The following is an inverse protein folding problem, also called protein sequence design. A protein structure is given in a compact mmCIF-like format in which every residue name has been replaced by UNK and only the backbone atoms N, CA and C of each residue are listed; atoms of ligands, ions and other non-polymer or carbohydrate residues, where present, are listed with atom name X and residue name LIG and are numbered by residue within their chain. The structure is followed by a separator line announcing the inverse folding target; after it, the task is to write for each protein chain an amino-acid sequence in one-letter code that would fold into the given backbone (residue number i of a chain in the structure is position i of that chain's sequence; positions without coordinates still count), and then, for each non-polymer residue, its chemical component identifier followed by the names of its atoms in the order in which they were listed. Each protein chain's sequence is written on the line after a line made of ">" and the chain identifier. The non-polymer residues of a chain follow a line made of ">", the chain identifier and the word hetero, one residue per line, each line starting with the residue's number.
data_IF_610975640159
#
_entry.id   IF_610975640159
#
_cell.length_a   1.000
_cell.length_b   1.000
_cell.length_c   1.000
_cell.angle_alpha   90.00
_cell.angle_beta   90.00
_cell.angle_gamma   90.00
#
_symmetry.space_group_name_H-M   'P 1'
#
loop_
_entity.id
_entity.type
_entity.pdbx_description
1 polymer ?
#
# COMPACT_ATOMS: atom_id res chain seq x y z
N UNK A 1 -40.29 11.19 44.38
CA UNK A 1 -40.05 10.73 43.15
C UNK A 1 -39.35 11.43 42.27
N UNK A 2 -37.79 11.77 42.75
CA UNK A 2 -37.33 11.87 41.59
C UNK A 2 -37.28 11.30 39.89
N UNK A 3 -37.39 12.25 39.01
CA UNK A 3 -37.36 11.42 37.72
C UNK A 3 -35.93 11.05 37.77
N UNK A 4 -35.19 9.83 37.48
CA UNK A 4 -33.86 9.38 37.44
C UNK A 4 -33.40 10.15 35.96
N UNK A 5 -33.09 11.48 35.79
CA UNK A 5 -32.40 12.12 34.41
C UNK A 5 -31.83 10.50 34.14
N UNK A 6 -31.67 10.83 32.67
CA UNK A 6 -31.06 9.43 31.93
C UNK A 6 -29.53 9.97 31.91
N UNK A 7 -28.53 9.02 32.00
CA UNK A 7 -27.17 9.69 31.98
C UNK A 7 -26.91 10.25 30.58
N UNK A 8 -26.04 11.37 30.41
CA UNK A 8 -26.11 11.86 29.39
C UNK A 8 -24.57 11.87 28.48
N UNK A 9 -24.06 11.23 27.38
CA UNK A 9 -23.06 11.75 26.68
C UNK A 9 -22.81 12.37 25.75
N UNK A 10 -21.75 13.21 25.72
CA UNK A 10 -20.75 14.06 24.69
C UNK A 10 -19.69 13.93 24.42
N UNK A 11 -19.15 14.24 23.04
CA UNK A 11 -18.10 14.01 22.30
C UNK A 11 -17.21 15.09 21.59
N UNK A 12 -16.57 15.32 22.35
CA UNK A 12 -15.32 16.70 22.14
C UNK A 12 -14.56 16.71 20.97
N UNK A 13 -14.34 15.41 20.50
CA UNK A 13 -13.29 15.14 19.31
C UNK A 13 -13.58 13.11 19.11
N UNK A 14 -13.36 13.13 17.56
CA UNK A 14 -12.83 11.62 17.25
C UNK A 14 -11.36 11.90 16.06
N UNK A 15 -10.83 10.90 16.60
CA UNK A 15 -9.67 11.14 15.57
C UNK A 15 -9.48 9.50 14.85
N UNK A 16 -9.14 9.33 14.13
CA UNK A 16 -8.96 8.18 13.56
C UNK A 16 -7.29 7.77 12.90
N UNK A 17 -6.50 6.63 12.83
CA UNK A 17 -5.01 6.67 12.31
C UNK A 17 -5.59 6.50 11.02
N UNK A 18 -4.21 7.11 10.27
CA UNK A 18 -4.16 7.01 8.86
C UNK A 18 -3.67 5.35 8.41
N UNK A 19 -3.71 5.11 7.10
CA UNK A 19 -3.08 3.63 6.38
C UNK A 19 -2.83 4.05 5.19
N UNK A 20 -1.72 2.82 5.09
CA UNK A 20 -1.09 2.97 3.43
C UNK A 20 -2.28 1.62 2.64
N UNK A 21 -2.35 1.63 1.58
CA UNK A 21 -2.96 1.26 0.60
C UNK A 21 -1.86 1.16 -0.44
N UNK A 22 -1.99 -0.11 -1.08
CA UNK A 22 -1.26 -0.83 -2.21
C UNK A 22 -2.19 -1.16 -3.71
N UNK A 23 -1.89 0.05 -4.78
CA UNK A 23 -2.43 -0.39 -5.91
C UNK A 23 -2.38 -1.73 -6.65
N UNK A 24 -2.89 -2.38 -7.44
CA UNK A 24 -3.23 -3.40 -7.82
C UNK A 24 -3.13 -4.70 -6.62
N UNK A 25 -3.40 -4.11 -5.68
CA UNK A 25 -4.24 -5.52 -4.73
C UNK A 25 -5.52 -5.27 -3.90
N UNK A 26 -5.76 -6.09 -3.02
CA UNK A 26 -6.89 -6.47 -2.60
C UNK A 26 -6.06 -6.02 -0.75
N UNK A 27 -6.56 -4.59 0.02
CA UNK A 27 -5.74 -3.99 0.91
C UNK A 27 -7.12 -4.68 1.72
N UNK A 28 -6.48 -4.90 3.04
CA UNK A 28 -6.85 -4.76 4.83
C UNK A 28 -6.28 -4.40 5.16
N UNK A 29 -7.17 -3.20 6.05
CA UNK A 29 -6.29 -2.54 7.15
C UNK A 29 -6.91 -2.11 8.21
N UNK A 30 -6.12 -2.02 9.46
CA UNK A 30 -7.05 -1.62 10.65
C UNK A 30 -6.50 -0.33 11.02
N UNK A 31 -7.40 0.64 11.75
CA UNK A 31 -7.27 1.43 12.14
C UNK A 31 -7.71 1.72 13.80
N UNK A 32 -6.96 2.82 14.35
CA UNK A 32 -7.51 3.12 15.70
C UNK A 32 -8.16 4.52 15.68
N UNK A 33 -9.51 4.26 16.26
CA UNK A 33 -10.45 5.68 16.80
C UNK A 33 -10.28 5.84 18.07
N UNK A 34 -9.74 7.17 18.34
CA UNK A 34 -9.76 7.74 19.13
C UNK A 34 -11.21 8.69 19.47
N UNK A 35 -11.85 8.48 20.86
CA UNK A 35 -12.79 10.11 21.29
C UNK A 35 -12.63 10.75 22.42
N UNK A 36 -12.35 11.93 22.47
CA UNK A 36 -12.93 12.28 23.72
C UNK A 36 -13.92 12.58 24.25
N UNK A 37 -14.42 13.02 25.46
CA UNK A 37 -16.06 13.76 25.87
C UNK A 37 -15.29 15.07 26.29
N UNK A 38 -16.79 15.58 26.13
CA UNK A 38 -16.80 16.80 27.18
C UNK A 38 -17.56 16.94 28.66
N UNK A 39 -16.94 16.51 29.46
CA UNK A 39 -16.61 15.96 31.16
C UNK A 39 -17.98 16.52 31.31
N UNK A 40 -18.37 18.00 31.19
CA UNK A 40 -19.01 18.92 31.72
C UNK A 40 -20.43 18.10 31.52
N UNK A 41 -20.68 17.57 30.47
CA UNK A 41 -21.57 16.94 30.03
C UNK A 41 -22.23 15.77 29.44
N UNK A 42 -21.11 14.49 30.36
CA UNK A 42 -21.21 13.23 30.01
C UNK A 42 -20.97 12.69 31.48
N UNK A 43 -21.81 11.74 31.87
CA UNK A 43 -22.12 10.96 32.87
C UNK A 43 -21.11 9.74 32.57
N UNK A 44 -20.00 9.88 33.96
CA UNK A 44 -18.55 8.48 33.38
C UNK A 44 -19.36 7.33 34.35
N UNK A 45 -20.12 7.09 34.63
CA UNK A 45 -20.94 5.95 34.98
C UNK A 45 -22.02 5.15 33.98
N UNK A 46 -21.68 5.36 32.79
CA UNK A 46 -22.05 5.42 31.74
C UNK A 46 -21.45 3.71 31.31
N UNK A 47 -22.04 2.50 31.41
CA UNK A 47 -21.84 0.95 31.29
C UNK A 47 -22.62 0.26 31.50
N UNK A 48 -22.40 -0.71 30.08
CA UNK A 48 -23.36 -1.58 29.25
C UNK A 48 -23.05 -2.58 28.77
N UNK A 49 -23.57 -2.55 28.01
CA UNK A 49 -23.77 -3.75 26.22
C UNK A 49 -24.29 -2.43 25.56
N UNK A 50 -23.60 -2.49 23.85
CA UNK A 50 -24.50 -2.57 23.02
C UNK A 50 -24.20 -0.59 22.73
N UNK A 51 -23.10 -0.12 23.72
CA UNK A 51 -22.78 1.28 23.79
C UNK A 51 -22.60 2.09 22.92
N UNK A 52 -21.83 1.37 22.19
CA UNK A 52 -21.01 2.21 20.72
C UNK A 52 -20.86 1.61 19.03
N UNK A 53 -21.52 2.25 18.21
CA UNK A 53 -21.49 2.19 17.26
C UNK A 53 -20.45 2.47 16.41
N UNK A 54 -19.07 2.06 15.70
CA UNK A 54 -17.88 3.01 15.05
C UNK A 54 -18.56 2.57 13.32
N UNK A 55 -18.60 3.91 12.75
CA UNK A 55 -18.75 3.58 11.30
C UNK A 55 -17.45 3.57 10.29
N UNK A 56 -16.90 3.06 9.72
CA UNK A 56 -15.83 3.23 8.66
C UNK A 56 -16.00 3.45 7.17
N UNK A 57 -15.18 4.00 6.77
CA UNK A 57 -15.11 4.36 5.24
C UNK A 57 -14.59 5.51 4.52
N UNK A 58 -14.22 5.08 3.43
CA UNK A 58 -12.94 6.06 2.64
C UNK A 58 -13.74 7.26 2.09
N UNK A 59 -12.90 8.30 1.71
CA UNK A 59 -13.43 9.17 1.31
C UNK A 59 -12.73 10.02 0.57
N UNK A 60 -12.82 10.74 -0.52
CA UNK A 60 -11.91 11.91 -1.42
C UNK A 60 -11.74 13.60 -0.37
N UNK A 61 -12.60 13.80 0.89
CA UNK A 61 -12.55 14.91 1.41
C UNK A 61 -12.28 14.61 2.32
N UNK A 62 -11.23 15.99 3.16
CA UNK A 62 -10.13 15.20 4.32
C UNK A 62 -11.76 15.79 5.45
N UNK A 63 -12.87 16.16 5.27
CA UNK A 63 -13.81 16.01 6.72
C UNK A 63 -15.03 15.12 6.60
N UNK A 64 -14.23 13.68 5.63
CA UNK A 64 -15.45 12.49 5.28
C UNK A 64 -16.82 13.19 4.57
N UNK A 65 -16.66 14.68 4.09
CA UNK A 65 -18.57 14.49 3.42
C UNK A 65 -18.00 14.31 1.66
N UNK A 66 -19.47 14.09 1.35
CA UNK A 66 -19.53 13.67 0.01
C UNK A 66 -19.87 12.38 0.32
N UNK A 67 -19.23 11.89 -1.46
CA UNK A 67 -19.15 10.37 -1.94
C UNK A 67 -18.15 9.43 -1.07
N UNK A 68 -19.09 8.40 -0.16
CA UNK A 68 -18.21 7.39 0.59
C UNK A 68 -18.32 6.08 -0.36
N UNK A 69 -17.03 5.45 0.16
CA UNK A 69 -16.70 3.96 -0.75
C UNK A 69 -16.28 3.14 0.48
N UNK A 70 -16.39 1.42 0.06
CA UNK A 70 -16.24 0.83 0.92
C UNK A 70 -16.62 0.85 2.91
N UNK A 71 -17.67 1.34 2.97
CA UNK A 71 -18.30 1.33 4.15
C UNK A 71 -18.51 0.29 5.12
N UNK A 72 -18.32 0.44 6.49
CA UNK A 72 -18.20 -0.58 7.17
C UNK A 72 -19.31 0.02 8.11
N UNK A 73 -20.89 -0.21 8.65
CA UNK A 73 -21.37 0.24 9.49
C UNK A 73 -21.23 0.16 10.44
N UNK A 74 -20.70 -1.09 11.31
CA UNK A 74 -20.18 -1.09 12.43
C UNK A 74 -18.88 -2.07 12.57
N UNK A 75 -17.62 -1.99 12.86
CA UNK A 75 -16.52 -2.24 12.96
C UNK A 75 -16.16 -2.28 14.97
N UNK A 76 -17.10 -2.43 15.56
CA UNK A 76 -16.93 -2.79 16.49
C UNK A 76 -17.35 -4.35 17.00
N UNK A 77 -16.10 -5.04 18.36
CA UNK A 77 -16.95 -6.01 18.37
C UNK A 77 -17.97 -5.89 19.58
N UNK A 78 -18.24 -6.99 20.26
CA UNK A 78 -19.20 -7.35 21.35
C UNK A 78 -18.68 -6.63 22.71
N UNK A 79 -17.27 -6.93 22.91
CA UNK A 79 -16.17 -6.32 23.67
C UNK A 79 -16.21 -4.84 23.59
N UNK A 80 -15.63 -4.19 22.28
CA UNK A 80 -15.50 -3.12 22.15
C UNK A 80 -16.84 -2.20 22.43
N UNK A 81 -17.90 -2.43 21.76
CA UNK A 81 -18.86 -2.13 22.14
C UNK A 81 -19.71 -1.59 23.76
N UNK A 82 -19.58 -2.51 24.52
CA UNK A 82 -19.87 -2.76 25.88
C UNK A 82 -18.88 -1.88 26.40
N UNK A 83 -17.72 -0.97 25.92
CA UNK A 83 -16.63 -0.28 27.07
C UNK A 83 -17.08 0.24 27.59
N UNK A 84 -17.26 1.09 28.75
CA UNK A 84 -17.50 2.06 29.44
C UNK A 84 -16.49 3.41 29.57
N UNK A 85 -17.33 4.07 29.97
CA UNK A 85 -16.98 5.83 29.75
C UNK A 85 -15.56 5.31 30.02
N UNK A 86 -14.63 6.84 29.77
CA UNK A 86 -13.60 6.75 30.45
C UNK A 86 -12.47 8.01 29.81
N UNK A 87 -12.33 8.98 30.78
CA UNK A 87 -11.96 10.57 30.30
C UNK A 87 -10.49 10.09 30.01
N UNK A 88 -9.97 9.36 30.09
CA UNK A 88 -8.08 9.39 30.19
C UNK A 88 -7.83 8.63 28.95
N UNK A 89 -8.70 7.50 28.40
CA UNK A 89 -8.39 6.43 27.27
C UNK A 89 -9.60 5.91 26.65
N UNK A 90 -10.02 6.61 26.19
CA UNK A 90 -11.30 6.09 25.29
C UNK A 90 -11.16 5.77 23.76
N UNK A 91 -10.29 4.71 23.88
CA UNK A 91 -9.75 3.99 21.87
C UNK A 91 -10.47 3.42 21.68
N UNK A 92 -10.35 2.58 20.55
CA UNK A 92 -11.18 1.23 19.75
C UNK A 92 -9.69 1.11 18.81
N UNK A 93 -9.11 -0.23 19.20
CA UNK A 93 -7.89 -0.33 18.19
C UNK A 93 -8.63 -1.95 17.30
N UNK A 94 -7.72 -1.92 16.29
CA UNK A 94 -7.79 -3.04 15.39
C UNK A 94 -9.41 -3.02 14.37
N UNK A 95 -9.54 -1.43 14.32
CA UNK A 95 -10.79 -1.69 13.41
C UNK A 95 -10.69 -1.95 11.79
N UNK A 96 -11.25 -3.34 11.29
CA UNK A 96 -10.44 -3.43 10.14
C UNK A 96 -11.49 -3.00 8.83
N UNK A 97 -11.26 -2.38 7.58
CA UNK A 97 -11.72 -2.17 6.84
C UNK A 97 -10.89 -2.67 5.39
N UNK A 98 -11.69 -2.86 4.11
CA UNK A 98 -10.86 -3.57 3.00
C UNK A 98 -11.18 -2.66 1.90
N UNK A 99 -10.17 -2.09 1.03
CA UNK A 99 -10.38 -1.43 -0.38
C UNK A 99 -9.80 -2.35 -1.64
N UNK A 100 -10.33 -3.01 -2.09
CA UNK A 100 -10.17 -3.12 -3.38
C UNK A 100 -9.77 -2.87 -4.31
N UNK A 101 -8.41 -2.66 -5.04
CA UNK A 101 -7.54 -1.66 -5.42
C UNK A 101 -7.05 -2.69 -7.08
N UNK A 102 -7.08 -3.51 -7.02
CA UNK A 102 -6.98 -4.86 -7.94
C UNK A 102 -7.43 -4.01 -9.61
N UNK A 103 -8.22 -2.95 -9.27
CA UNK A 103 -8.84 -2.74 -10.88
C UNK A 103 -9.00 -1.61 -10.55
N UNK A 104 -8.21 -0.91 -9.60
CA UNK A 104 -8.48 0.82 -9.43
C UNK A 104 -7.23 1.50 -8.74
N UNK A 105 -6.89 2.64 -8.69
CA UNK A 105 -5.88 3.27 -8.34
C UNK A 105 -6.49 3.98 -6.83
N UNK A 106 -5.49 4.68 -6.46
CA UNK A 106 -6.02 5.24 -4.88
C UNK A 106 -7.01 6.57 -4.86
N UNK A 107 -7.05 6.81 -6.12
CA UNK A 107 -7.53 8.27 -6.51
C UNK A 107 -8.83 8.70 -5.41
N UNK A 108 -9.58 7.77 -5.27
CA UNK A 108 -11.47 7.11 -4.58
C UNK A 108 -10.81 7.38 -3.01
N UNK A 109 -9.52 6.70 -2.45
CA UNK A 109 -9.31 6.53 -1.20
C UNK A 109 -8.49 7.27 -0.76
N UNK A 110 -8.73 8.87 -0.48
CA UNK A 110 -7.67 9.86 0.09
C UNK A 110 -7.46 10.07 1.42
N UNK A 111 -8.65 9.51 2.03
CA UNK A 111 -8.73 9.67 3.67
C UNK A 111 -9.55 8.36 3.75
N UNK A 112 -9.53 7.84 4.74
CA UNK A 112 -9.61 6.97 5.95
C UNK A 112 -11.07 8.11 7.03
N UNK A 113 -12.19 7.52 7.47
CA UNK A 113 -13.22 8.43 8.03
C UNK A 113 -13.40 7.14 9.11
N UNK A 114 -13.59 7.19 10.56
CA UNK A 114 -14.41 7.28 11.36
C UNK A 114 -15.68 7.80 12.42
N UNK A 115 -17.25 7.24 12.16
CA UNK A 115 -17.89 7.96 13.02
C UNK A 115 -18.41 7.01 14.10
N UNK A 116 -17.98 7.67 15.51
CA UNK A 116 -18.81 7.57 16.45
C UNK A 116 -20.54 7.54 16.84
N UNK A 117 -21.40 6.73 17.23
CA UNK A 117 -22.80 6.64 17.51
C UNK A 117 -22.94 6.09 18.48
N UNK A 118 -23.87 6.23 19.23
CA UNK A 118 -24.91 5.87 19.88
C UNK A 118 -25.33 4.47 19.30
N UNK A 119 -25.37 3.25 19.48
CA UNK A 119 -25.63 1.73 19.09
C UNK A 119 -27.22 1.83 19.77
N UNK A 120 -27.75 0.52 20.40
CA UNK A 120 -28.84 0.23 21.26
C UNK A 120 -28.73 -0.19 22.33
N UNK A 121 -27.99 1.01 23.27
CA UNK A 121 -27.33 0.68 24.96
C UNK A 121 -28.32 -0.17 25.79
N UNK A 122 -27.68 -1.11 26.46
CA UNK A 122 -28.31 -1.15 28.02
C UNK A 122 -27.67 -1.42 29.00
N UNK A 123 -27.43 -0.34 30.15
CA UNK A 123 -28.93 0.20 29.94
C UNK A 123 -28.91 1.24 29.18
N UNK A 124 -29.78 2.56 28.89
CA UNK A 124 -29.86 3.43 28.07
C UNK A 124 -29.18 4.49 28.54
N UNK A 125 -28.76 5.32 27.44
CA UNK A 125 -28.33 7.05 27.73
C UNK A 125 -28.09 7.81 26.29
N UNK A 126 -28.38 9.45 26.76
CA UNK A 126 -28.71 9.83 26.04
C UNK A 126 -27.27 10.83 25.46
N UNK A 127 -27.70 10.36 24.16
CA UNK A 127 -26.11 11.49 23.29
C UNK A 127 -26.80 12.69 22.75
N UNK A 128 -25.91 13.40 23.47
CA UNK A 128 -26.30 15.04 23.06
C UNK A 128 -25.22 15.52 22.46
N UNK A 129 -25.19 17.04 22.25
CA UNK A 129 -23.88 17.54 21.14
C UNK A 129 -23.48 16.90 20.11
N UNK A 130 -24.77 16.72 18.98
CA UNK A 130 -24.45 15.64 18.12
C UNK A 130 -23.82 16.58 16.70
N UNK A 131 -22.66 17.03 17.09
CA UNK A 131 -21.43 17.78 16.30
C UNK A 131 -21.24 17.11 15.05
N UNK A 132 -21.34 17.34 13.77
CA UNK A 132 -19.91 16.86 12.94
C UNK A 132 -18.69 16.30 13.70
N UNK A 133 -17.96 17.42 14.20
CA UNK A 133 -16.54 17.74 14.14
C UNK A 133 -16.31 16.21 15.66
N UNK A 134 -17.74 16.70 16.23
CA UNK A 134 -17.18 15.94 17.85
C UNK A 134 -17.66 14.44 17.58
N UNK A 135 -17.96 13.79 16.76
CA UNK A 135 -18.58 12.61 16.09
C UNK A 135 -17.31 11.60 15.16
N UNK A 136 -16.83 12.34 14.62
CA UNK A 136 -16.45 12.20 12.84
C UNK A 136 -14.76 12.93 13.36
N UNK A 137 -13.93 11.71 12.80
CA UNK A 137 -12.63 12.17 12.49
C UNK A 137 -12.49 11.73 11.46
N UNK A 138 -11.55 12.19 10.55
CA UNK A 138 -10.48 11.39 9.58
C UNK A 138 -8.67 11.79 9.19
N UNK A 139 -8.29 10.67 8.19
CA UNK A 139 -7.23 10.98 8.64
C UNK A 139 -6.31 10.53 6.82
N UNK A 140 -5.40 10.91 6.48
CA UNK A 140 -4.84 10.84 5.09
C UNK A 140 -4.40 9.59 4.68
N UNK A 141 -5.08 8.85 3.54
CA UNK A 141 -4.72 7.75 3.23
C UNK A 141 -3.34 8.12 2.17
N UNK A 142 -2.14 6.91 2.76
CA UNK A 142 -1.06 7.06 1.77
C UNK A 142 -1.04 6.62 0.35
N UNK A 143 -0.63 6.22 -0.80
CA UNK A 143 -1.04 5.43 -2.01
C UNK A 143 0.39 4.88 -2.04
N UNK A 144 0.47 3.46 -1.63
CA UNK A 144 2.02 2.75 -1.80
C UNK A 144 1.83 2.54 -3.40
N UNK A 145 2.23 2.51 -4.48
CA UNK A 145 2.84 1.72 -5.41
C UNK A 145 3.28 0.34 -4.81
N UNK A 146 2.74 -0.60 -5.53
CA UNK A 146 2.88 -2.37 -5.22
C UNK A 146 3.82 -2.34 -5.42
N UNK A 147 4.85 -2.69 -4.26
CA UNK A 147 6.53 -3.35 -4.07
C UNK A 147 6.13 -4.92 -4.77
N UNK A 148 6.60 -4.57 -6.21
CA UNK A 148 6.83 -5.89 -6.88
C UNK A 148 8.15 -6.30 -5.86
N UNK A 149 8.47 -7.99 -5.25
CA UNK A 149 9.64 -7.88 -5.08
C UNK A 149 10.88 -7.15 -5.89
N UNK A 150 11.81 -7.05 -5.56
CA UNK A 150 12.97 -6.59 -6.38
C UNK A 150 13.42 -8.18 -6.68
N UNK A 151 13.51 -8.65 -7.64
CA UNK A 151 13.99 -10.12 -8.20
C UNK A 151 15.93 -10.35 -8.36
N UNK A 152 16.32 -10.72 -7.13
CA UNK A 152 17.63 -10.59 -6.75
C UNK A 152 17.65 -12.00 -8.69
N UNK A 153 18.81 -11.34 -8.68
CA UNK A 153 19.84 -12.22 -10.14
C UNK A 153 21.16 -12.37 -9.83
N UNK A 154 21.40 -13.51 -9.86
CA UNK A 154 23.11 -13.91 -9.97
C UNK A 154 23.64 -14.59 -10.69
N UNK A 155 23.90 -13.63 -12.32
CA UNK A 155 24.74 -13.95 -13.67
C UNK A 155 26.05 -15.07 -13.52
N UNK A 156 26.69 -15.92 -13.51
CA UNK A 156 27.66 -16.86 -13.77
C UNK A 156 28.58 -16.65 -14.56
N UNK A 157 27.82 -16.54 -15.54
CA UNK A 157 28.67 -16.59 -16.99
C UNK A 157 27.71 -15.85 -18.40
N UNK A 158 28.88 -15.08 -19.08
CA UNK A 158 28.51 -14.85 -20.13
C UNK A 158 29.09 -15.42 -21.43
N UNK A 159 28.78 -15.37 -22.51
CA UNK A 159 29.24 -16.32 -23.94
C UNK A 159 28.53 -15.24 -24.95
N UNK A 160 29.13 -14.44 -25.62
CA UNK A 160 29.26 -13.77 -27.44
C UNK A 160 29.52 -14.73 -28.18
N UNK A 161 29.27 -14.51 -29.63
CA UNK A 161 29.09 -15.05 -30.24
C UNK A 161 30.63 -14.87 -31.25
N UNK A 162 31.73 -15.23 -31.71
CA UNK A 162 32.75 -15.13 -32.16
C UNK A 162 32.67 -14.55 -33.53
N UNK A 163 33.24 -13.18 -33.40
CA UNK A 163 33.08 -12.46 -34.95
C UNK A 163 34.80 -12.52 -35.96
N UNK A 164 34.52 -11.53 -36.58
CA UNK A 164 35.62 -11.62 -37.35
C UNK A 164 35.52 -10.27 -38.19
N UNK A 165 36.62 -9.54 -38.11
CA UNK A 165 36.63 -7.16 -38.67
C UNK A 165 37.58 -8.15 -39.81
N UNK A 166 37.39 -7.23 -41.10
CA UNK A 166 37.96 -7.18 -42.79
C UNK A 166 38.66 -5.63 -42.12
N UNK A 167 40.02 -5.93 -42.83
CA UNK A 167 40.70 -4.61 -42.73
C UNK A 167 40.68 -3.86 -44.18
N UNK A 168 40.01 -2.39 -44.11
CA UNK A 168 39.87 -1.29 -45.36
C UNK A 168 38.03 -1.82 -45.49
N UNK A 169 37.50 -2.12 -45.15
CA UNK A 169 36.23 -2.40 -45.35
C UNK A 169 34.96 -1.70 -44.02
N UNK A 170 34.14 -1.67 -44.41
CA UNK A 170 32.54 -1.45 -43.44
C UNK A 170 32.46 -2.57 -43.04
N UNK A 171 32.97 -2.87 -41.64
CA UNK A 171 32.11 -4.35 -41.01
C UNK A 171 30.91 -3.66 -39.95
N UNK A 172 30.22 -4.48 -40.16
CA UNK A 172 28.73 -4.61 -39.43
C UNK A 172 28.62 -5.84 -38.48
N UNK A 173 28.85 -6.05 -37.13
CA UNK A 173 28.82 -6.83 -35.93
C UNK A 173 27.58 -7.06 -35.80
N UNK A 174 27.27 -8.20 -35.71
CA UNK A 174 26.28 -9.12 -34.91
C UNK A 174 26.47 -9.85 -34.50
N UNK A 175 26.30 -9.84 -33.02
CA UNK A 175 26.77 -11.24 -32.06
C UNK A 175 25.30 -11.45 -30.82
N UNK A 176 25.08 -13.05 -30.82
CA UNK A 176 24.37 -13.49 -29.73
C UNK A 176 24.74 -13.44 -28.80
N UNK A 177 24.67 -13.19 -27.55
CA UNK A 177 24.58 -13.38 -26.59
C UNK A 177 24.14 -14.14 -25.99
N UNK A 178 24.08 -14.72 -24.51
CA UNK A 178 24.00 -15.81 -23.94
C UNK A 178 24.52 -15.43 -22.28
N UNK A 179 23.36 -15.16 -21.61
CA UNK A 179 24.01 -15.35 -20.08
C UNK A 179 23.19 -16.32 -19.18
N UNK A 180 23.87 -16.75 -18.13
CA UNK A 180 23.92 -18.04 -17.50
C UNK A 180 23.67 -17.23 -16.08
N UNK A 181 22.48 -17.64 -15.28
CA UNK A 181 22.31 -17.50 -13.82
C UNK A 181 22.70 -18.54 -12.93
N UNK A 182 23.10 -17.88 -11.91
CA UNK A 182 22.55 -19.60 -10.39
C UNK A 182 21.36 -19.50 -10.55
N UNK A 183 20.84 -20.91 -10.58
CA UNK A 183 19.73 -21.21 -10.86
C UNK A 183 18.69 -21.67 -9.62
N UNK A 184 19.63 -21.19 -8.48
CA UNK A 184 19.11 -21.57 -6.87
C UNK A 184 19.16 -19.86 -5.98
N UNK A 185 19.84 -19.24 -6.83
CA UNK A 185 19.79 -17.83 -5.87
C UNK A 185 19.28 -16.76 -7.00
N UNK A 186 18.80 -17.16 -8.04
CA UNK A 186 18.00 -16.03 -9.16
C UNK A 186 16.62 -16.18 -9.37
N UNK A 187 15.82 -15.47 -9.05
CA UNK A 187 14.79 -14.96 -9.03
C UNK A 187 13.80 -15.05 -11.07
N UNK A 188 13.17 -14.83 -11.05
CA UNK A 188 12.13 -14.90 -12.38
C UNK A 188 11.85 -13.39 -12.16
N UNK A 189 12.40 -13.23 -13.62
CA UNK A 189 12.10 -11.54 -13.82
C UNK A 189 11.18 -11.21 -14.97
N UNK A 190 10.20 -10.87 -14.52
CA UNK A 190 9.06 -10.31 -15.71
C UNK A 190 8.94 -8.40 -15.96
N UNK A 191 8.35 -8.25 -16.88
CA UNK A 191 7.42 -6.70 -16.70
C UNK A 191 8.61 -6.07 -18.16
N UNK A 192 8.62 -4.92 -18.63
CA UNK A 192 9.02 -4.35 -19.08
C UNK A 192 10.23 -3.63 -19.05
N UNK A 193 11.47 -3.49 -20.05
CA UNK A 193 12.45 -2.52 -19.58
C UNK A 193 13.66 -3.34 -18.35
N UNK A 194 13.54 -4.15 -18.81
CA UNK A 194 14.36 -5.11 -17.89
C UNK A 194 16.15 -5.33 -17.90
N UNK A 195 16.41 -5.13 -19.30
CA UNK A 195 17.84 -5.11 -19.77
C UNK A 195 18.25 -4.18 -20.70
N UNK A 196 19.41 -3.96 -20.31
CA UNK A 196 20.48 -3.34 -21.60
C UNK A 196 21.92 -3.84 -21.65
N UNK A 197 22.29 -3.94 -22.73
CA UNK A 197 23.44 -4.33 -23.03
C UNK A 197 24.08 -3.05 -23.49
N UNK A 198 25.51 -3.31 -23.71
CA UNK A 198 26.51 -2.53 -24.13
C UNK A 198 27.38 -3.09 -24.67
N UNK A 199 28.05 -3.19 -25.79
CA UNK A 199 28.91 -4.15 -26.62
C UNK A 199 29.89 -2.99 -27.03
N UNK A 200 31.22 -3.82 -27.04
CA UNK A 200 32.25 -2.65 -27.40
C UNK A 200 33.43 -3.47 -28.04
N UNK A 201 34.36 -3.32 -28.43
CA UNK A 201 35.90 -3.48 -29.20
C UNK A 201 36.60 -3.38 -28.34
N UNK A 202 37.82 -4.09 -28.16
CA UNK A 202 38.77 -3.71 -27.44
C UNK A 202 40.18 -4.65 -27.92
N UNK A 203 41.40 -4.00 -27.62
CA UNK A 203 42.25 -4.35 -28.34
C UNK A 203 43.93 -5.40 -26.99
N UNK A 204 42.86 -5.93 -26.05
CA UNK A 204 43.56 -6.55 -25.15
C UNK A 204 42.64 -7.72 -24.64
N UNK A 205 43.13 -8.54 -24.39
CA UNK A 205 42.88 -9.84 -24.72
C UNK A 205 41.05 -10.60 -23.60
N UNK A 206 41.71 -9.41 -22.63
CA UNK A 206 40.37 -9.82 -22.02
C UNK A 206 39.27 -8.60 -21.91
N UNK A 207 39.39 -7.36 -22.81
CA UNK A 207 39.03 -5.95 -22.39
C UNK A 207 38.26 -5.53 -21.36
N UNK A 208 38.94 -6.14 -19.99
CA UNK A 208 38.54 -5.37 -18.65
C UNK A 208 39.73 -4.61 -18.64
N UNK A 209 40.75 -4.24 -19.31
CA UNK A 209 41.38 -3.32 -19.45
C UNK A 209 42.04 -2.54 -20.58
N UNK A 210 42.04 -1.33 -20.92
CA UNK A 210 42.07 -0.59 -22.29
C UNK A 210 41.16 0.37 -22.36
N UNK A 211 41.26 0.14 -23.65
CA UNK A 211 40.11 1.90 -24.33
C UNK A 211 39.03 0.70 -25.26
N UNK A 212 37.90 1.62 -24.73
CA UNK A 212 36.94 0.66 -25.30
C UNK A 212 36.47 1.05 -26.88
N UNK A 213 36.63 0.44 -27.74
CA UNK A 213 36.94 0.97 -28.91
C UNK A 213 35.26 0.47 -29.84
N UNK A 214 34.77 1.32 -30.34
CA UNK A 214 33.74 1.54 -30.82
C UNK A 214 31.92 1.20 -30.25
N UNK A 215 32.14 1.98 -29.03
CA UNK A 215 31.35 1.38 -27.75
C UNK A 215 29.89 1.82 -28.77
N UNK A 216 28.73 1.05 -28.34
CA UNK A 216 27.42 0.98 -28.80
C UNK A 216 26.58 0.94 -27.54
N UNK A 217 25.81 2.09 -26.90
CA UNK A 217 25.02 1.58 -26.19
C UNK A 217 23.56 1.71 -26.85
N UNK A 218 22.50 0.81 -26.07
CA UNK A 218 21.37 0.33 -26.68
C UNK A 218 21.35 -0.45 -28.25
N UNK A 219 21.79 -1.55 -27.87
CA UNK A 219 21.76 -2.57 -29.11
C UNK A 219 21.05 -2.94 -29.00
N UNK A 220 20.46 -3.73 -28.14
CA UNK A 220 19.24 -3.99 -28.29
C UNK A 220 17.28 -3.70 -28.40
N UNK A 221 16.83 -4.12 -29.26
CA UNK A 221 15.48 -4.25 -29.57
C UNK A 221 14.72 -3.99 -28.58
N UNK A 222 13.49 -3.55 -28.31
CA UNK A 222 12.14 -3.13 -27.45
C UNK A 222 11.85 -4.68 -27.00
N UNK A 223 11.82 -5.80 -28.04
CA UNK A 223 11.49 -6.97 -27.57
C UNK A 223 12.52 -8.10 -26.86
N UNK A 224 13.59 -7.73 -26.88
CA UNK A 224 14.70 -7.65 -26.33
C UNK A 224 14.96 -7.39 -24.85
N UNK A 225 14.38 -6.13 -24.63
CA UNK A 225 14.70 -5.33 -23.58
C UNK A 225 13.53 -5.50 -22.21
N UNK A 226 12.29 -6.45 -22.99
CA UNK A 226 11.15 -7.05 -22.32
C UNK A 226 11.47 -8.17 -22.24
N UNK A 227 12.06 -8.98 -22.49
CA UNK A 227 12.36 -10.57 -22.49
C UNK A 227 12.40 -10.91 -21.22
N UNK A 228 11.58 -11.97 -20.67
CA UNK A 228 11.72 -12.36 -18.96
C UNK A 228 12.48 -13.73 -19.00
N UNK A 229 12.95 -13.43 -17.90
CA UNK A 229 13.83 -14.52 -16.81
C UNK A 229 12.95 -15.46 -16.15
N UNK A 230 12.74 -16.80 -17.10
CA UNK A 230 12.08 -17.64 -15.99
C UNK A 230 12.92 -18.58 -15.62
N UNK A 231 12.61 -19.13 -14.78
CA UNK A 231 13.72 -20.69 -14.23
C UNK A 231 15.28 -20.65 -14.47
N UNK A 232 15.48 -19.28 -14.20
CA UNK A 232 17.16 -19.17 -13.90
C UNK A 232 17.84 -19.03 -15.56
N UNK A 233 17.16 -18.83 -16.32
CA UNK A 233 18.10 -18.77 -17.73
C UNK A 233 18.61 -20.09 -18.27
N UNK A 234 19.60 -20.10 -19.31
CA UNK A 234 19.90 -18.87 -19.82
C UNK A 234 19.38 -17.95 -20.62
N UNK A 235 19.30 -16.37 -20.30
CA UNK A 235 19.21 -15.02 -20.99
C UNK A 235 19.44 -15.18 -22.17
N UNK A 236 19.16 -15.25 -23.87
CA UNK A 236 19.60 -15.15 -25.07
C UNK A 236 19.19 -14.03 -25.86
N UNK A 237 19.92 -13.27 -26.29
CA UNK A 237 19.99 -12.31 -26.98
C UNK A 237 20.18 -12.20 -28.26
N UNK A 238 19.36 -12.37 -29.90
CA UNK A 238 19.58 -12.26 -30.84
C UNK A 238 18.88 -11.46 -31.64
#
# INVERSE_FOLDING_TARGET
>A
MEESQEPEVEFASVTTTGVTLFEGQDNTVSVTVSATFNEANTDESVAGQNLWQVRLWFSKAEDGQGSSVNTVDNSLSSAQSAKSVNFNDFTFEDLEISADLTSVGCGKYQYICAQIRRDDPEPSYKQVGKTLQGTLGCAPVECGSPRLPTPHIVPTSLTITETSVTTGERNTIDVDISVFFDQSQTDDVTGEGNWKIIVWLSDEDTGNTGSRIAETEETITLAQMDQPLTGGGPLTFR
#
